data_IF_980770196164
#
_entry.id   IF_980770196164
#
_cell.length_a   1.000
_cell.length_b   1.000
_cell.length_c   1.000
_cell.angle_alpha   90.00
_cell.angle_beta   90.00
_cell.angle_gamma   90.00
#
_symmetry.space_group_name_H-M   'P 1'
#
loop_
_entity.id
_entity.type
_entity.pdbx_description
1 polymer ?
#
# COMPACT_ATOMS: atom_id res chain seq x y z
N UNK A 1 -10.35 8.37 16.65
CA UNK A 1 -10.36 8.43 15.89
C UNK A 1 -9.48 6.82 15.23
N UNK A 2 -10.42 5.66 14.76
CA UNK A 2 -9.69 4.41 14.54
C UNK A 2 -8.33 4.56 13.73
N UNK A 3 -7.48 4.09 13.80
CA UNK A 3 -6.13 4.29 13.45
C UNK A 3 -6.22 3.82 11.80
N UNK A 4 -6.67 2.82 11.52
CA UNK A 4 -7.36 2.77 10.23
C UNK A 4 -8.17 3.91 9.30
N UNK A 5 -8.67 4.89 9.88
CA UNK A 5 -9.24 5.68 9.61
C UNK A 5 -8.35 6.96 8.56
N UNK A 6 -7.21 7.33 9.80
CA UNK A 6 -6.10 7.69 9.17
C UNK A 6 -5.42 7.02 7.74
N UNK A 7 -5.21 5.97 8.00
CA UNK A 7 -4.89 5.09 6.87
C UNK A 7 -5.34 5.18 5.73
N UNK A 8 -6.64 5.06 5.66
CA UNK A 8 -8.12 5.12 4.38
C UNK A 8 -7.69 6.81 4.27
N UNK A 9 -7.62 7.58 4.34
CA UNK A 9 -7.80 9.10 4.46
C UNK A 9 -6.35 9.14 3.68
N UNK A 10 -5.03 8.48 3.76
CA UNK A 10 -4.04 8.45 3.03
C UNK A 10 -4.05 7.52 1.52
N UNK A 11 -4.79 6.24 1.64
CA UNK A 11 -4.54 5.75 0.79
C UNK A 11 -6.10 6.35 -0.29
N UNK A 12 -6.64 7.45 0.18
CA UNK A 12 -7.15 7.63 -0.61
C UNK A 12 -6.52 9.41 -1.33
N UNK A 13 -5.24 9.98 -1.09
CA UNK A 13 -4.41 10.82 -1.47
C UNK A 13 -3.74 10.61 -2.75
N UNK A 14 -3.87 9.32 -3.31
CA UNK A 14 -3.40 8.33 -4.28
C UNK A 14 -1.91 8.98 -4.65
N UNK A 15 -0.78 9.00 -4.24
CA UNK A 15 0.32 9.39 -3.67
C UNK A 15 1.26 8.37 -4.76
N UNK A 16 0.82 7.69 -4.65
CA UNK A 16 1.62 5.85 -5.46
C UNK A 16 2.53 5.45 -4.83
N UNK A 17 2.23 6.04 -3.19
CA UNK A 17 3.14 5.13 -1.81
C UNK A 17 2.70 4.35 -1.81
N UNK A 18 3.43 2.93 -1.16
CA UNK A 18 2.57 1.92 -0.27
C UNK A 18 3.01 1.96 1.31
N UNK A 19 2.09 2.31 2.11
CA UNK A 19 2.18 2.33 3.40
C UNK A 19 1.67 1.30 4.27
N UNK A 20 2.65 0.70 5.29
CA UNK A 20 2.69 -0.27 5.78
C UNK A 20 2.55 0.26 7.18
N UNK A 21 1.59 -0.59 8.01
CA UNK A 21 1.54 -0.27 9.31
C UNK A 21 1.26 -1.48 10.34
N UNK A 22 1.98 -1.42 11.59
CA UNK A 22 1.77 -2.08 12.49
C UNK A 22 0.77 -1.89 13.54
N UNK A 23 -0.21 -3.01 13.57
CA UNK A 23 -1.17 -3.13 14.36
C UNK A 23 -1.06 -3.95 15.53
N UNK A 24 -0.97 -2.92 17.00
CA UNK A 24 -1.17 -3.65 17.48
C UNK A 24 -0.24 -3.72 18.78
N UNK A 25 0.28 -4.69 19.67
CA UNK A 25 1.27 -4.77 20.49
C UNK A 25 1.94 -5.86 19.92
N UNK A 26 1.31 -6.39 19.38
CA UNK A 26 2.08 -8.58 18.76
C UNK A 26 3.16 -7.80 17.83
N UNK A 27 3.26 -6.68 17.36
CA UNK A 27 4.64 -6.61 16.55
C UNK A 27 3.93 -6.99 14.99
N UNK A 28 2.67 -7.25 14.52
CA UNK A 28 2.40 -7.53 13.42
C UNK A 28 2.07 -6.50 12.33
N UNK A 29 2.69 -6.80 11.15
CA UNK A 29 2.73 -5.54 10.11
C UNK A 29 1.46 -6.40 9.11
N UNK A 30 0.74 -4.66 8.86
CA UNK A 30 -0.53 -5.10 7.32
C UNK A 30 -0.19 -3.72 6.53
N UNK A 31 -0.95 -4.34 5.86
CA UNK A 31 -1.06 -3.04 4.50
C UNK A 31 -2.63 -3.30 4.11
N UNK A 32 -3.58 -1.95 3.21
CA UNK A 32 -4.56 -1.60 3.32
C UNK A 32 -5.00 -1.69 1.64
N UNK A 33 -6.03 -2.06 0.97
CA UNK A 33 -6.63 -1.46 -0.18
C UNK A 33 -5.47 -1.68 -0.97
N UNK A 34 -5.18 0.18 -1.57
CA UNK A 34 -4.06 -0.05 -2.87
C UNK A 34 -2.97 -0.54 -2.12
N UNK A 35 -2.51 0.16 -0.95
CA UNK A 35 -1.11 -0.50 -0.97
C UNK A 35 -1.24 -2.29 -0.76
N UNK A 36 -1.81 -2.24 0.13
CA UNK A 36 -1.86 -4.12 -0.30
C UNK A 36 -2.22 -4.44 -1.28
N UNK A 37 -2.94 -4.14 -2.26
CA UNK A 37 -2.83 -4.55 -4.02
C UNK A 37 -1.72 -4.40 -4.92
N UNK A 38 -1.10 -3.35 -4.58
CA UNK A 38 0.57 -2.66 -5.36
C UNK A 38 1.44 -3.68 -3.83
N UNK A 39 1.72 -3.84 -3.14
CA UNK A 39 2.49 -4.93 -2.36
C UNK A 39 2.48 -6.18 -3.00
N UNK A 40 1.06 -6.57 -3.36
CA UNK A 40 1.32 -8.32 -3.83
C UNK A 40 1.90 -7.80 -5.09
N UNK A 41 1.63 -7.05 -5.99
CA UNK A 41 2.10 -7.18 -7.16
C UNK A 41 3.91 -7.50 -7.19
N UNK A 42 4.64 -6.87 -5.85
CA UNK A 42 5.61 -6.05 -5.64
C UNK A 42 6.35 -7.44 -5.17
N UNK A 43 5.96 -8.25 -4.19
CA UNK A 43 6.33 -9.08 -3.06
C UNK A 43 5.35 -10.53 -3.62
N UNK A 44 5.63 -11.51 -4.21
CA UNK A 44 5.36 -12.99 -3.84
C UNK A 44 5.34 -13.47 -2.69
N UNK A 45 4.00 -14.61 -1.97
CA UNK A 45 3.44 -14.39 -1.20
C UNK A 45 2.71 -13.58 -0.43
N UNK A 46 2.14 -12.29 -0.50
CA UNK A 46 1.21 -11.33 0.05
C UNK A 46 -0.17 -12.11 -0.21
N UNK A 47 -0.39 -12.59 0.42
CA UNK A 47 -2.06 -12.94 0.79
C UNK A 47 -3.37 -11.66 0.97
N UNK A 48 -4.23 -11.37 -0.29
CA UNK A 48 -5.07 -10.57 0.37
C UNK A 48 -6.07 -10.58 1.24
N UNK A 49 -6.16 -10.36 2.10
CA UNK A 49 -7.37 -10.78 2.63
C UNK A 49 -8.99 -9.66 2.79
N UNK A 50 -10.23 -10.55 3.20
CA UNK A 50 -11.04 -9.34 3.76
C UNK A 50 -11.44 -8.90 4.60
N UNK A 51 -11.04 -8.22 5.22
CA UNK A 51 -10.82 -7.21 6.91
C UNK A 51 -12.22 -6.84 7.21
N UNK A 52 -13.32 -7.30 7.88
CA UNK A 52 -14.21 -6.73 8.21
C UNK A 52 -14.20 -5.56 9.46
N UNK A 53 -13.94 -4.58 9.27
CA UNK A 53 -14.22 -3.41 10.44
C UNK A 53 -15.26 -3.61 11.46
N UNK A 54 -16.45 -3.46 10.60
CA UNK A 54 -17.81 -3.65 11.06
C UNK A 54 -19.01 -4.22 10.04
N UNK A 55 -19.89 -4.27 10.78
CA UNK A 55 -21.26 -5.39 9.80
C UNK A 55 -21.27 -4.62 8.57
N UNK A 56 -21.04 -3.55 8.19
CA UNK A 56 -21.47 -2.98 6.87
C UNK A 56 -20.06 -2.34 5.85
N UNK A 57 -18.74 -2.63 6.49
CA UNK A 57 -17.37 -1.98 6.06
C UNK A 57 -16.86 -3.24 5.99
N UNK A 58 -15.64 -3.60 4.87
CA UNK A 58 -15.13 -4.48 4.98
C UNK A 58 -13.67 -3.61 3.67
N UNK A 59 -12.81 -4.21 4.14
CA UNK A 59 -11.41 -3.36 3.48
C UNK A 59 -10.53 -4.99 2.74
N UNK A 60 -9.73 -4.72 2.05
CA UNK A 60 -8.77 -5.54 1.67
C UNK A 60 -7.67 -5.12 2.98
N UNK A 61 -6.72 -6.26 3.57
CA UNK A 61 -5.59 -5.91 3.89
C UNK A 61 -4.76 -7.48 3.32
N UNK A 62 -3.77 -7.34 3.82
CA UNK A 62 -2.72 -8.48 3.82
C UNK A 62 -1.27 -8.19 5.28
N UNK A 63 -1.36 -9.71 5.46
CA UNK A 63 -0.20 -9.47 6.35
C UNK A 63 1.03 -9.47 5.68
N UNK A 64 1.76 -8.53 6.29
CA UNK A 64 3.41 -8.35 5.94
C UNK A 64 4.74 -8.65 6.86
N UNK A 65 5.58 -9.69 5.82
CA UNK A 65 6.94 -9.76 6.69
C UNK A 65 7.84 -8.33 6.55
N UNK A 66 8.07 -7.46 7.42
CA UNK A 66 8.62 -6.48 6.72
C UNK A 66 10.30 -6.64 6.66
N UNK A 67 10.82 -7.64 7.13
CA UNK A 67 12.05 -8.19 6.94
C UNK A 67 12.49 -8.79 5.72
N UNK A 68 11.16 -9.32 4.84
CA UNK A 68 11.05 -9.43 3.51
C UNK A 68 10.83 -8.20 2.46
N UNK A 69 10.82 -7.07 3.16
CA UNK A 69 10.17 -5.99 2.35
C UNK A 69 12.26 -5.44 1.50
N UNK A 70 12.35 -5.06 -0.11
CA UNK A 70 13.48 -4.74 -0.26
C UNK A 70 13.91 -3.08 0.11
N UNK A 71 14.98 -2.85 0.43
CA UNK A 71 15.59 -1.85 1.60
C UNK A 71 15.24 -0.99 0.33
N UNK A 72 15.93 -0.86 -1.03
CA UNK A 72 15.54 0.23 -1.50
C UNK A 72 14.45 0.90 -2.21
N UNK A 73 13.71 -0.36 -1.85
CA UNK A 73 11.94 0.65 -2.03
C UNK A 73 11.28 1.32 -0.48
N UNK A 74 12.10 1.26 0.42
CA UNK A 74 11.95 2.27 2.04
C UNK A 74 12.29 3.30 1.38
N UNK A 75 11.46 4.38 1.43
CA UNK A 75 11.55 5.66 1.18
C UNK A 75 11.55 6.32 3.03
N UNK A 76 11.07 5.74 3.94
CA UNK A 76 10.77 6.24 5.47
C UNK A 76 10.41 4.72 6.41
N UNK A 77 10.42 4.62 7.21
CA UNK A 77 10.77 3.54 8.30
C UNK A 77 10.34 4.55 9.94
N UNK A 78 9.58 3.72 10.84
CA UNK A 78 9.34 3.92 11.98
C UNK A 78 9.24 2.54 12.93
N UNK A 79 8.91 2.53 14.04
CA UNK A 79 8.66 1.61 14.72
C UNK A 79 7.05 1.36 14.83
N UNK A 80 6.11 2.22 13.77
CA UNK A 80 4.83 2.00 13.50
C UNK A 80 4.20 2.36 12.26
N UNK A 81 5.10 2.26 11.07
CA UNK A 81 4.93 2.46 9.98
C UNK A 81 5.87 2.50 8.95
N UNK A 82 6.56 1.93 7.53
CA UNK A 82 6.72 2.10 6.36
C UNK A 82 6.32 2.48 5.60
N UNK A 83 6.79 3.59 4.90
CA UNK A 83 6.79 4.48 3.87
C UNK A 83 7.75 3.90 2.29
N UNK A 84 6.97 2.93 1.10
CA UNK A 84 7.39 2.23 0.54
C UNK A 84 7.25 2.99 -1.09
N UNK A 85 8.58 3.24 -1.49
CA UNK A 85 8.15 3.33 -3.03
C UNK A 85 7.33 2.83 -4.19
N UNK A 86 6.12 2.38 -4.61
CA UNK A 86 5.96 2.04 -5.38
C UNK A 86 6.44 1.99 -7.39
N UNK A 87 7.71 2.05 -7.05
CA UNK A 87 8.15 1.83 -8.21
C UNK A 87 8.17 0.76 -9.46
N UNK A 88 7.33 0.05 -10.58
CA UNK A 88 6.56 -0.79 -11.18
C UNK A 88 8.56 -0.63 -11.30
N UNK A 89 9.05 -2.28 -11.85
CA UNK A 89 10.18 -2.25 -11.97
C UNK A 89 10.41 -1.79 -13.55
N UNK A 90 9.94 -1.31 -14.20
CA UNK A 90 9.48 -1.01 -15.24
C UNK A 90 8.66 -0.01 -15.46
N UNK A 91 7.49 0.47 -14.46
CA UNK A 91 6.08 0.63 -15.50
C UNK A 91 5.42 2.19 -14.67
N UNK A 92 6.46 3.03 -13.43
CA UNK A 92 5.98 4.25 -13.11
C UNK A 92 5.96 5.52 -14.25
N UNK A 93 6.89 5.48 -14.88
CA UNK A 93 7.02 6.53 -16.41
C UNK A 93 6.08 6.30 -17.32
N UNK A 94 6.19 4.80 -17.72
CA UNK A 94 4.84 4.18 -18.79
C UNK A 94 3.72 4.17 -18.57
N UNK A 95 3.00 3.89 -17.20
CA UNK A 95 1.91 4.21 -16.83
C UNK A 95 1.42 5.85 -16.03
N UNK A 96 2.52 6.89 -15.95
CA UNK A 96 2.01 8.06 -16.08
C UNK A 96 1.99 8.50 -17.82
N UNK A 97 2.92 8.01 -18.03
CA UNK A 97 2.90 8.43 -19.68
C UNK A 97 1.10 7.88 -20.22
N UNK A 98 0.72 7.06 -20.14
CA UNK A 98 -0.26 6.29 -20.24
C UNK A 98 -1.44 7.14 -20.13
N UNK A 99 -1.61 7.94 -18.84
CA UNK A 99 -2.58 8.48 -18.28
C UNK A 99 -2.48 9.90 -18.55
N UNK A 100 -1.40 10.83 -18.92
CA UNK A 100 -1.12 11.95 -19.44
C UNK A 100 -1.69 11.81 -20.92
N UNK A 101 -1.94 10.81 -21.55
CA UNK A 101 -1.70 10.80 -23.31
C UNK A 101 -2.85 10.01 -23.23
N UNK A 102 -3.66 10.56 -22.45
CA UNK A 102 -5.62 10.27 -22.95
C UNK A 102 -5.97 11.38 -23.51
N UNK A 103 -5.44 12.60 -22.65
CA UNK A 103 -6.04 13.97 -22.95
C UNK A 103 -5.57 14.18 -24.16
N UNK A 104 -6.25 14.34 -25.19
CA UNK A 104 -6.62 15.57 -26.82
C UNK A 104 -6.00 14.60 -27.67
N UNK A 105 -6.59 14.36 -28.23
CA UNK A 105 -6.74 14.91 -29.70
C UNK A 105 -7.37 16.04 -30.15
N UNK A 106 -6.52 17.49 -30.91
CA UNK A 106 -6.96 18.51 -31.55
C UNK A 106 -7.90 18.57 -32.60
#
# INVERSE_FOLDING_TARGET
MCEVVKVLERELENSGLIYVYQEGGEGKWYVYERSAYFLSRMMEGVVLERYVMDNTLWLVRAEVDVDCIPHDTILSYSNKEYVLKYAPQNGFQEWLSGIEGVMMPH
#
